data_IF_112876776730
#
_entry.id   IF_112876776730
#
_cell.length_a   1.000
_cell.length_b   1.000
_cell.length_c   1.000
_cell.angle_alpha   90.00
_cell.angle_beta   90.00
_cell.angle_gamma   90.00
#
_symmetry.space_group_name_H-M   'P 1'
#
loop_
_entity.id
_entity.type
_entity.pdbx_description
1 polymer ?
#
# COMPACT_ATOMS: atom_id res chain seq x y z
N UNK A 1 -3.93 50.88 -13.07
CA UNK A 1 -3.17 49.40 -12.60
C UNK A 1 -2.45 48.53 -11.92
N UNK A 2 -3.46 48.23 -10.48
CA UNK A 2 -2.88 48.05 -9.92
C UNK A 2 -3.97 46.49 -9.09
N UNK A 3 -4.87 46.77 -9.98
CA UNK A 3 -6.31 45.50 -9.69
C UNK A 3 -5.92 44.13 -10.44
N UNK A 4 -5.10 44.38 -11.71
CA UNK A 4 -4.96 42.95 -12.36
C UNK A 4 -3.28 42.37 -12.22
N UNK A 5 -2.42 42.42 -11.00
CA UNK A 5 -1.81 41.85 -10.87
C UNK A 5 -2.48 40.85 -9.03
N UNK A 6 -3.55 41.14 -8.96
CA UNK A 6 -4.27 40.15 -8.09
C UNK A 6 -4.96 38.82 -8.17
N UNK A 7 -5.37 38.88 -9.59
CA UNK A 7 -5.96 37.70 -10.18
C UNK A 7 -5.18 36.78 -10.67
N UNK A 8 -4.10 37.27 -10.68
CA UNK A 8 -2.73 36.44 -11.28
C UNK A 8 -1.98 35.46 -10.64
N UNK A 9 -2.28 36.18 -9.00
CA UNK A 9 -1.21 35.53 -7.58
C UNK A 9 -2.68 34.08 -7.56
N UNK A 10 -4.09 34.35 -7.64
CA UNK A 10 -4.88 33.82 -7.13
C UNK A 10 -4.92 32.77 -7.95
N UNK A 11 -4.33 32.90 -9.11
CA UNK A 11 -4.46 31.69 -10.36
C UNK A 11 -3.41 30.57 -9.71
N UNK A 12 -2.30 31.24 -9.35
CA UNK A 12 -1.11 30.31 -9.21
C UNK A 12 -1.38 29.22 -8.22
N UNK A 13 -2.06 30.01 -7.35
CA UNK A 13 -2.25 29.33 -6.18
C UNK A 13 -2.63 27.52 -6.20
N UNK A 14 -3.56 27.92 -7.37
CA UNK A 14 -4.84 26.58 -7.67
C UNK A 14 -4.26 25.63 -8.15
N UNK A 15 -2.79 26.02 -8.69
CA UNK A 15 -2.26 24.95 -9.81
C UNK A 15 -1.19 24.10 -8.97
N UNK A 16 -0.99 24.49 -7.85
CA UNK A 16 -0.03 23.46 -7.31
C UNK A 16 -0.77 22.07 -6.97
N UNK A 17 0.10 21.16 -8.06
CA UNK A 17 -0.06 20.22 -7.99
C UNK A 17 -0.22 19.46 -6.76
N UNK A 18 -1.04 18.46 -5.97
CA UNK A 18 -1.29 17.97 -4.95
C UNK A 18 -0.52 16.90 -5.22
N UNK A 19 0.84 16.82 -5.14
CA UNK A 19 1.90 15.50 -5.41
C UNK A 19 1.25 14.78 -4.02
N UNK A 20 -0.03 13.80 -4.53
CA UNK A 20 -0.31 12.79 -3.40
C UNK A 20 0.71 12.13 -3.36
N UNK A 21 1.54 12.27 -1.87
CA UNK A 21 2.66 11.07 -1.78
C UNK A 21 2.23 9.45 -1.73
N UNK A 22 1.83 9.19 -2.73
CA UNK A 22 1.08 7.77 -2.53
C UNK A 22 1.94 6.80 -2.00
N UNK A 23 1.34 6.16 -0.63
CA UNK A 23 1.70 5.28 0.12
C UNK A 23 1.98 3.69 -0.40
N UNK A 24 3.08 3.47 -0.33
CA UNK A 24 2.88 1.75 -0.44
C UNK A 24 3.29 0.59 0.20
N UNK A 25 2.94 -0.16 0.94
CA UNK A 25 3.51 -1.39 1.18
C UNK A 25 4.47 -1.77 0.46
N UNK A 26 5.93 -2.01 1.14
CA UNK A 26 6.86 -3.15 0.13
C UNK A 26 7.12 -4.40 1.06
N UNK A 27 6.10 -5.03 0.42
CA UNK A 27 6.26 -7.16 1.03
C UNK A 27 7.43 -7.83 0.27
N UNK A 28 8.44 -8.51 1.17
CA UNK A 28 8.91 -9.40 0.55
C UNK A 28 7.96 -10.50 0.71
N UNK A 29 9.24 -11.29 -0.18
CA UNK A 29 8.99 -13.04 -0.78
C UNK A 29 9.56 -14.06 0.73
N UNK A 30 10.12 -13.54 1.83
CA UNK A 30 10.61 -14.27 2.81
C UNK A 30 10.48 -13.80 4.08
N UNK A 31 10.23 -14.06 5.40
CA UNK A 31 9.91 -13.64 6.71
C UNK A 31 10.75 -12.77 7.23
N UNK A 32 12.01 -12.23 6.43
CA UNK A 32 12.49 -11.08 7.34
C UNK A 32 12.16 -10.20 5.85
N UNK A 33 11.03 -9.99 5.13
CA UNK A 33 10.44 -8.98 4.46
C UNK A 33 12.03 -8.45 2.92
N UNK A 34 11.53 -7.27 2.90
CA UNK A 34 12.68 -6.70 1.96
C UNK A 34 13.46 -6.21 1.82
N UNK A 35 14.80 -6.23 1.20
CA UNK A 35 15.87 -5.69 1.43
C UNK A 35 16.43 -5.74 0.00
N UNK A 36 17.90 -4.58 0.78
CA UNK A 36 18.48 -3.73 -0.83
C UNK A 36 18.46 -4.13 -2.23
N UNK A 37 19.01 -6.00 -1.98
CA UNK A 37 19.41 -6.56 -3.21
C UNK A 37 18.10 -7.37 -3.47
N UNK A 38 17.26 -7.45 -3.54
CA UNK A 38 16.03 -7.86 -3.73
C UNK A 38 15.08 -7.47 -3.92
N UNK A 39 14.71 -5.83 -4.19
CA UNK A 39 13.36 -5.22 -3.92
C UNK A 39 12.90 -5.66 -5.46
N UNK A 40 13.92 -6.44 -6.24
CA UNK A 40 12.93 -6.40 -7.72
C UNK A 40 11.93 -7.66 -7.50
N UNK A 41 12.27 -8.49 -6.68
CA UNK A 41 11.68 -9.77 -6.27
C UNK A 41 10.42 -9.48 -4.87
N UNK A 42 9.94 -8.70 -4.15
CA UNK A 42 9.10 -8.01 -3.61
C UNK A 42 8.00 -7.15 -4.19
N UNK A 43 6.65 -6.63 -3.55
CA UNK A 43 5.64 -6.55 -4.07
C UNK A 43 5.34 -4.91 -3.43
N UNK A 44 4.61 -3.93 -4.55
CA UNK A 44 4.64 -2.78 -3.54
C UNK A 44 2.58 -2.68 -3.81
N UNK A 45 2.48 -2.93 -2.89
CA UNK A 45 0.54 -3.30 -2.57
C UNK A 45 0.06 -1.84 -1.90
N UNK A 46 -1.15 -0.71 -2.83
CA UNK A 46 -1.43 0.35 -2.29
C UNK A 46 -1.75 0.42 -1.04
N UNK A 47 -1.12 1.34 0.01
CA UNK A 47 -1.47 1.38 1.32
C UNK A 47 -3.03 2.06 1.29
N UNK A 48 -3.45 1.87 2.17
CA UNK A 48 -4.86 2.35 2.30
C UNK A 48 -4.84 3.35 3.56
N UNK A 49 -5.08 4.75 3.25
CA UNK A 49 -4.71 5.96 3.91
C UNK A 49 -6.38 5.93 5.10
N UNK A 50 -7.13 5.28 4.60
CA UNK A 50 -8.67 5.08 6.17
C UNK A 50 -8.62 4.17 6.73
N UNK A 51 -7.88 3.09 5.89
CA UNK A 51 -8.37 1.40 7.12
C UNK A 51 -6.99 1.36 7.06
N UNK A 52 -6.06 1.52 6.85
CA UNK A 52 -4.54 0.47 6.88
C UNK A 52 -4.30 0.13 8.63
N UNK A 53 -4.85 0.91 9.35
CA UNK A 53 -4.55 0.68 10.25
C UNK A 53 -5.54 0.14 11.12
N UNK A 54 -6.67 -0.16 10.67
CA UNK A 54 -8.03 -0.85 11.28
C UNK A 54 -7.88 -2.55 10.91
N UNK A 55 -8.90 -3.30 11.47
CA UNK A 55 -8.35 -5.02 11.21
C UNK A 55 -8.59 -5.50 9.96
N UNK A 56 -7.84 -6.36 9.20
CA UNK A 56 -7.88 -6.68 8.00
C UNK A 56 -8.32 -8.11 8.14
N UNK A 57 -8.94 -8.59 7.17
CA UNK A 57 -9.17 -10.05 6.77
C UNK A 57 -8.65 -10.74 5.74
N UNK A 58 -7.92 -11.71 6.30
CA UNK A 58 -7.36 -12.78 4.82
C UNK A 58 -8.38 -13.79 4.18
N UNK A 59 -8.79 -13.32 2.86
CA UNK A 59 -9.28 -14.59 2.47
C UNK A 59 -8.14 -15.31 1.83
N UNK A 60 -7.71 -16.46 2.75
CA UNK A 60 -6.74 -17.29 2.05
C UNK A 60 -6.64 -18.22 0.78
N UNK A 61 -8.08 -18.23 0.42
CA UNK A 61 -8.10 -19.10 -1.44
C UNK A 61 -8.44 -18.05 -1.62
N UNK A 62 -8.23 -16.74 -1.94
CA UNK A 62 -8.04 -15.91 -3.09
C UNK A 62 -6.55 -15.08 -2.74
N UNK A 63 -5.80 -15.44 -1.87
CA UNK A 63 -4.66 -14.54 -1.19
C UNK A 63 -4.98 -12.99 -0.89
N UNK A 64 -5.98 -12.24 -0.82
CA UNK A 64 -6.30 -11.11 -0.34
C UNK A 64 -6.71 -10.40 1.20
N UNK A 65 -5.91 -9.51 1.33
CA UNK A 65 -6.57 -8.51 2.20
C UNK A 65 -7.65 -8.00 1.98
N UNK A 66 -8.90 -7.83 2.77
CA UNK A 66 -9.78 -6.74 2.94
C UNK A 66 -10.07 -6.25 4.14
N UNK A 67 -10.45 -4.95 4.38
CA UNK A 67 -10.75 -4.15 5.60
C UNK A 67 -12.10 -5.14 6.24
N UNK A 68 -11.83 -5.39 7.70
CA UNK A 68 -12.87 -6.42 8.15
C UNK A 68 -14.40 -5.56 8.04
N UNK A 69 -14.21 -4.55 8.45
CA UNK A 69 -15.58 -3.27 8.11
C UNK A 69 -16.14 -3.58 6.56
N UNK A 70 -15.18 -4.08 5.70
CA UNK A 70 -15.99 -4.32 4.52
C UNK A 70 -16.30 -6.15 3.97
N UNK A 71 -16.44 -6.77 4.72
CA UNK A 71 -16.37 -8.19 4.86
C UNK A 71 -17.44 -8.56 5.61
N UNK A 72 -18.37 -9.53 5.12
CA UNK A 72 -19.85 -10.00 5.99
C UNK A 72 -18.90 -10.95 7.05
N UNK A 73 -18.27 -12.00 6.72
CA UNK A 73 -17.76 -12.82 7.51
C UNK A 73 -16.38 -13.01 7.17
N UNK A 74 -15.45 -13.56 8.37
CA UNK A 74 -13.83 -13.50 8.43
C UNK A 74 -13.69 -14.44 9.62
N UNK A 75 -13.00 -15.59 9.52
CA UNK A 75 -12.85 -16.40 10.45
C UNK A 75 -11.75 -15.30 11.09
N UNK A 76 -11.77 -15.44 12.85
CA UNK A 76 -11.49 -14.89 13.86
C UNK A 76 -9.61 -15.57 13.72
N UNK A 77 -9.58 -16.67 13.23
CA UNK A 77 -7.77 -16.35 13.24
C UNK A 77 -6.87 -16.29 11.99
N UNK A 78 -7.85 -15.95 10.49
CA UNK A 78 -7.66 -14.88 9.83
C UNK A 78 -7.90 -13.40 9.56
N UNK A 79 -8.39 -13.23 11.07
CA UNK A 79 -8.34 -11.66 11.62
C UNK A 79 -6.63 -11.12 11.95
N UNK A 80 -6.18 -10.01 10.71
CA UNK A 80 -4.87 -9.28 11.21
C UNK A 80 -4.97 -7.71 11.67
N UNK A 81 -4.23 -7.54 12.45
CA UNK A 81 -4.59 -6.30 13.27
C UNK A 81 -4.82 -4.85 12.38
N UNK A 82 -3.79 -5.24 11.04
CA UNK A 82 -3.45 -3.79 10.48
C UNK A 82 -3.78 -4.36 9.25
N UNK A 83 -3.50 -3.99 7.73
CA UNK A 83 -3.57 -3.90 6.48
C UNK A 83 -1.99 -4.79 6.08
N UNK A 84 -0.74 -4.16 7.00
CA UNK A 84 0.45 -4.38 6.88
C UNK A 84 0.60 -5.82 7.33
N UNK A 85 0.21 -6.06 8.24
CA UNK A 85 0.32 -7.63 8.88
C UNK A 85 -0.67 -8.68 7.90
N UNK A 86 -1.75 -7.64 7.55
CA UNK A 86 -2.47 -8.91 6.66
C UNK A 86 -1.81 -9.42 5.42
N UNK A 87 -0.84 -8.57 4.70
CA UNK A 87 -0.09 -8.85 3.49
C UNK A 87 1.12 -9.13 3.91
N UNK A 88 1.81 -8.83 4.79
CA UNK A 88 3.01 -9.93 5.35
C UNK A 88 2.59 -11.39 5.36
N UNK A 89 1.78 -11.77 5.92
CA UNK A 89 0.91 -13.05 5.63
C UNK A 89 0.57 -13.77 4.07
N UNK A 90 0.30 -12.55 3.40
CA UNK A 90 0.43 -13.08 1.98
C UNK A 90 2.06 -13.59 1.42
N UNK A 91 2.25 -12.84 1.62
CA UNK A 91 3.85 -12.62 0.83
C UNK A 91 5.67 -12.77 1.61
N UNK A 92 5.59 -12.80 3.04
CA UNK A 92 6.52 -13.04 3.67
C UNK A 92 6.15 -14.02 4.65
N UNK A 93 4.88 -14.74 4.65
CA UNK A 93 4.51 -15.95 5.07
C UNK A 93 4.39 -16.03 6.89
N UNK A 94 4.70 -14.57 7.09
CA UNK A 94 4.66 -14.30 8.48
C UNK A 94 3.86 -12.64 8.61
N UNK A 95 3.34 -12.61 9.87
CA UNK A 95 2.36 -11.23 10.14
C UNK A 95 3.60 -10.43 10.51
N UNK A 96 4.73 -10.96 11.50
CA UNK A 96 5.81 -9.91 12.07
C UNK A 96 6.75 -10.12 11.65
N UNK A 97 7.44 -9.49 11.33
CA UNK A 97 7.19 -7.91 11.17
C UNK A 97 6.10 -7.52 9.81
N UNK A 98 5.36 -6.81 10.01
CA UNK A 98 4.46 -6.18 8.74
C UNK A 98 5.01 -5.73 7.89
N UNK A 99 4.42 -5.48 6.72
CA UNK A 99 5.30 -5.03 5.51
C UNK A 99 5.92 -3.32 5.84
N UNK A 100 6.80 -3.03 5.15
CA UNK A 100 7.18 -1.72 5.51
C UNK A 100 6.78 -0.53 4.36
N UNK A 101 6.37 0.24 4.88
CA UNK A 101 5.90 1.83 4.16
C UNK A 101 6.85 2.49 3.11
N UNK A 102 6.45 2.36 2.07
CA UNK A 102 7.89 3.26 0.72
C UNK A 102 6.57 4.16 -0.27
N UNK A 103 7.25 4.39 -1.30
CA UNK A 103 6.63 5.41 -2.33
C UNK A 103 6.45 4.84 -3.37
N UNK A 104 5.39 5.19 -4.21
CA UNK A 104 5.27 5.00 -5.24
C UNK A 104 6.66 4.81 -5.98
N UNK A 105 7.44 6.34 -5.72
CA UNK A 105 8.42 6.38 -6.69
C UNK A 105 9.70 5.65 -6.59
N UNK A 106 9.47 4.67 -5.25
CA UNK A 106 10.95 3.90 -4.65
C UNK A 106 10.33 2.67 -5.62
N UNK A 107 8.82 2.17 -5.69
CA UNK A 107 8.84 0.80 -6.47
C UNK A 107 9.12 1.39 -7.86
N UNK A 108 9.19 2.43 -8.31
CA UNK A 108 9.09 2.60 -9.86
C UNK A 108 10.74 2.41 -10.20
N UNK A 109 11.25 2.97 -9.30
CA UNK A 109 13.30 2.86 -9.22
C UNK A 109 13.85 1.72 -9.24
N UNK A 110 13.11 1.20 -8.38
CA UNK A 110 13.83 -0.34 -8.02
C UNK A 110 13.19 -1.13 -8.66
N UNK A 111 12.31 -0.98 -10.34
CA UNK A 111 11.28 -2.03 -10.44
C UNK A 111 10.73 -3.28 -9.70
N UNK A 112 10.21 -2.66 -8.74
CA UNK A 112 9.31 -3.60 -7.64
C UNK A 112 7.93 -3.50 -7.95
N UNK A 113 7.35 -4.97 -8.96
CA UNK A 113 6.18 -4.95 -9.06
C UNK A 113 4.92 -4.72 -8.10
N UNK A 114 3.70 -3.72 -8.69
CA UNK A 114 2.86 -2.94 -8.34
C UNK A 114 1.50 -3.98 -8.11
N UNK A 115 0.94 -4.59 -7.09
CA UNK A 115 -0.67 -5.26 -7.08
C UNK A 115 -1.55 -3.85 -6.87
N UNK A 116 -2.37 -4.90 -6.93
CA UNK A 116 -3.74 -3.86 -6.93
C UNK A 116 -3.66 -3.73 -5.03
N UNK A 117 -5.12 -2.85 -5.06
CA UNK A 117 -5.33 -2.53 -3.54
C UNK A 117 -5.61 -3.70 -2.55
N UNK A 118 -6.01 -4.66 -2.77
CA UNK A 118 -6.33 -6.25 -2.45
C UNK A 118 -4.95 -7.14 -1.62
N UNK A 119 -3.83 -6.64 -2.91
CA UNK A 119 -2.25 -7.28 -2.16
C UNK A 119 -2.45 -8.78 -3.16
N UNK A 120 -3.58 -8.73 -4.25
CA UNK A 120 -3.56 -10.26 -4.81
C UNK A 120 -2.02 -10.42 -5.61
N UNK A 121 -1.41 -11.91 -5.60
CA UNK A 121 -0.07 -11.92 -5.95
C UNK A 121 -0.23 -11.41 -7.67
N UNK A 122 -1.58 -12.62 -7.78
CA UNK A 122 -1.55 -12.32 -9.67
C UNK A 122 -1.85 -11.09 -10.06
N UNK A 123 -1.68 -10.41 -9.78
CA UNK A 123 -2.48 -8.85 -9.76
C UNK A 123 -0.89 -7.80 -9.94
N UNK A 124 0.19 -8.63 -9.63
CA UNK A 124 1.41 -7.47 -9.34
C UNK A 124 2.19 -7.40 -11.11
N UNK A 125 2.82 -6.12 -11.55
CA UNK A 125 2.92 -6.32 -12.82
C UNK A 125 4.04 -5.27 -13.03
#
# INVERSE_FOLDING_TARGET
MKKMNLFIILYLMITIPCYCNSRYFLCGPDENGCFSDIYRYCACIPYNDWEANNPYCLDFDKLICTPLSQTMHCDSALIFKNQGECLATIFQSEPTPPCQITTHQFCVEHHTPICDKTGQPNSCH
#
